data_IF_067545737075
#
_entry.id   IF_067545737075
#
_cell.length_a   1.000
_cell.length_b   1.000
_cell.length_c   1.000
_cell.angle_alpha   90.00
_cell.angle_beta   90.00
_cell.angle_gamma   90.00
#
_symmetry.space_group_name_H-M   'P 1'
#
loop_
_entity.id
_entity.type
_entity.pdbx_description
1 polymer ?
#
# COMPACT_ATOMS: atom_id res chain seq x y z
N UNK A 1 -17.28 67.70 75.53
CA UNK A 1 -18.72 67.74 74.78
C UNK A 1 -18.04 67.13 73.18
N UNK A 2 -18.72 66.17 73.15
CA UNK A 2 -18.64 65.34 71.86
C UNK A 2 -19.52 65.52 70.58
N UNK A 3 -19.14 66.62 69.92
CA UNK A 3 -20.27 66.28 68.39
C UNK A 3 -19.46 65.15 67.69
N UNK A 4 -20.51 64.34 67.54
CA UNK A 4 -20.92 63.10 66.43
C UNK A 4 -21.05 63.53 65.46
N UNK A 5 -19.84 63.70 63.90
CA UNK A 5 -20.41 63.70 62.96
C UNK A 5 -20.42 62.04 62.51
N UNK A 6 -21.90 61.94 62.23
CA UNK A 6 -22.34 60.78 61.23
C UNK A 6 -22.00 60.97 59.92
N UNK A 7 -20.83 60.16 59.11
CA UNK A 7 -20.21 60.50 58.03
C UNK A 7 -21.08 58.76 57.34
N UNK A 8 -22.30 58.99 57.23
CA UNK A 8 -23.24 58.28 55.64
C UNK A 8 -22.05 58.27 55.03
N UNK A 9 -20.72 57.89 54.47
CA UNK A 9 -20.52 57.44 53.29
C UNK A 9 -21.25 56.82 52.51
N UNK A 10 -22.12 57.20 51.79
CA UNK A 10 -22.79 56.47 51.08
C UNK A 10 -22.05 56.65 49.48
N UNK A 11 -21.00 55.65 49.01
CA UNK A 11 -20.13 55.52 47.43
C UNK A 11 -21.34 55.31 46.71
N UNK A 12 -21.54 56.95 46.07
CA UNK A 12 -22.36 57.04 45.25
C UNK A 12 -22.07 57.03 43.85
N UNK A 13 -21.63 55.57 43.36
CA UNK A 13 -21.38 55.10 41.76
C UNK A 13 -21.77 56.16 41.02
N UNK A 14 -21.41 57.02 40.49
CA UNK A 14 -22.05 57.60 39.07
C UNK A 14 -22.70 56.92 38.34
N UNK A 15 -23.80 56.73 38.39
CA UNK A 15 -24.11 56.10 36.94
C UNK A 15 -24.03 56.49 35.61
N UNK A 16 -22.89 55.94 34.77
CA UNK A 16 -22.64 56.67 33.95
C UNK A 16 -22.89 55.31 32.33
N UNK A 17 -23.22 55.35 31.55
CA UNK A 17 -23.98 54.42 30.43
C UNK A 17 -23.26 53.61 29.90
N UNK A 18 -21.59 53.59 30.41
CA UNK A 18 -20.22 52.21 30.99
C UNK A 18 -21.05 51.21 31.90
N UNK A 19 -21.33 51.70 32.95
CA UNK A 19 -21.34 51.00 33.83
C UNK A 19 -23.09 50.47 33.45
N UNK A 20 -24.07 50.97 33.25
CA UNK A 20 -25.26 50.38 32.46
C UNK A 20 -25.04 49.48 31.80
N UNK A 21 -24.34 49.56 30.52
CA UNK A 21 -23.98 48.57 29.64
C UNK A 21 -23.08 47.03 30.24
N UNK A 22 -22.13 47.28 31.03
CA UNK A 22 -21.73 46.12 32.09
C UNK A 22 -22.57 45.60 32.93
N UNK A 23 -23.46 46.11 33.32
CA UNK A 23 -24.72 45.58 34.41
C UNK A 23 -25.42 45.07 33.24
N UNK A 24 -25.82 45.56 32.06
CA UNK A 24 -27.10 44.94 31.08
C UNK A 24 -26.34 43.45 31.00
N UNK A 25 -24.95 43.89 30.32
CA UNK A 25 -24.32 42.31 30.48
C UNK A 25 -24.07 40.66 31.14
N UNK A 26 -24.02 41.93 32.15
CA UNK A 26 -23.83 41.08 33.41
C UNK A 26 -25.27 39.87 33.75
N UNK A 27 -26.58 40.61 33.16
CA UNK A 27 -27.70 40.47 33.24
C UNK A 27 -28.09 39.03 32.36
N UNK A 28 -27.42 39.53 30.69
CA UNK A 28 -27.85 38.52 29.88
C UNK A 28 -26.74 37.46 29.87
N UNK A 29 -25.42 37.34 30.60
CA UNK A 29 -24.83 36.49 31.16
C UNK A 29 -25.59 35.06 32.00
N UNK A 30 -25.81 35.80 33.37
CA UNK A 30 -26.67 35.06 34.21
C UNK A 30 -28.17 34.07 33.73
N UNK A 31 -28.72 35.22 32.83
CA UNK A 31 -29.61 34.54 32.33
C UNK A 31 -29.33 33.67 31.20
N UNK A 32 -28.55 33.59 30.19
CA UNK A 32 -28.24 32.73 29.67
C UNK A 32 -27.45 31.07 30.53
N UNK A 33 -27.21 31.53 31.49
CA UNK A 33 -26.56 30.48 32.69
C UNK A 33 -27.73 29.37 33.13
N UNK A 34 -28.45 30.42 33.36
CA UNK A 34 -30.22 29.77 34.52
C UNK A 34 -30.79 29.79 33.26
N UNK A 35 -30.90 29.72 31.97
CA UNK A 35 -31.51 29.04 31.17
C UNK A 35 -31.29 27.58 30.74
N UNK A 36 -29.51 27.80 30.64
CA UNK A 36 -29.43 26.47 29.96
C UNK A 36 -29.55 25.26 31.31
N UNK A 37 -29.14 26.11 32.50
CA UNK A 37 -29.20 25.02 33.82
C UNK A 37 -30.71 24.35 33.79
N UNK A 38 -31.83 25.34 33.90
CA UNK A 38 -33.01 24.38 34.03
C UNK A 38 -33.15 23.55 33.12
N UNK A 39 -32.78 23.90 31.71
CA UNK A 39 -33.39 23.20 30.57
C UNK A 39 -32.32 21.80 30.36
N UNK A 40 -31.23 21.59 31.38
CA UNK A 40 -31.10 20.56 31.71
C UNK A 40 -31.69 19.76 32.77
N UNK A 41 -31.83 20.67 33.68
CA UNK A 41 -33.28 19.78 35.00
C UNK A 41 -34.49 19.44 34.63
N UNK A 42 -34.46 20.01 33.43
CA UNK A 42 -36.27 19.68 32.83
C UNK A 42 -35.79 18.39 31.65
N UNK A 43 -34.82 18.57 30.59
CA UNK A 43 -33.92 17.60 30.35
C UNK A 43 -34.08 16.06 31.41
N UNK A 44 -33.63 16.14 32.90
CA UNK A 44 -33.57 14.92 33.73
C UNK A 44 -35.06 14.26 34.08
N UNK A 45 -35.58 15.80 34.50
CA UNK A 45 -37.10 15.39 34.62
C UNK A 45 -37.96 14.32 33.30
N UNK A 46 -37.88 15.28 32.38
CA UNK A 46 -38.25 14.05 30.98
C UNK A 46 -37.56 12.97 30.91
N UNK A 47 -36.48 12.39 31.18
CA UNK A 47 -36.09 11.28 30.95
C UNK A 47 -36.72 10.37 32.26
N UNK A 48 -36.45 10.82 33.65
CA UNK A 48 -37.57 10.29 34.17
C UNK A 48 -38.91 9.89 34.15
N UNK A 49 -39.56 10.78 34.18
CA UNK A 49 -41.00 10.88 33.64
C UNK A 49 -40.51 9.70 32.36
N UNK A 50 -40.02 10.06 31.31
CA UNK A 50 -40.05 9.04 30.23
C UNK A 50 -40.42 7.59 30.69
N UNK A 51 -39.91 6.85 31.51
CA UNK A 51 -38.89 5.31 32.16
C UNK A 51 -40.31 5.09 32.60
N UNK A 52 -41.29 5.44 33.19
CA UNK A 52 -42.09 5.90 33.84
C UNK A 52 -43.80 5.48 32.83
N UNK A 53 -43.78 5.88 32.25
CA UNK A 53 -44.64 5.90 30.72
C UNK A 53 -44.90 4.77 30.29
N UNK A 54 -46.07 3.76 29.90
CA UNK A 54 -45.97 3.35 28.86
C UNK A 54 -45.78 3.37 27.27
N UNK A 55 -45.45 2.22 26.90
CA UNK A 55 -45.24 2.22 25.64
C UNK A 55 -45.93 3.30 24.79
N UNK A 56 -45.93 4.24 23.77
CA UNK A 56 -47.27 5.18 23.26
C UNK A 56 -47.80 6.28 24.19
N UNK A 57 -47.40 6.11 25.09
CA UNK A 57 -48.40 7.37 25.82
C UNK A 57 -47.53 8.79 26.38
N UNK A 58 -46.24 8.67 25.67
CA UNK A 58 -45.48 9.45 25.72
C UNK A 58 -45.66 11.05 24.96
N UNK A 59 -46.73 10.95 23.95
CA UNK A 59 -46.60 11.73 22.97
C UNK A 59 -47.87 12.51 23.04
N UNK A 60 -48.57 11.77 24.12
CA UNK A 60 -49.53 12.76 24.42
C UNK A 60 -49.60 13.34 25.60
N UNK A 61 -48.73 12.09 26.52
CA UNK A 61 -48.21 13.21 28.11
C UNK A 61 -47.61 14.33 27.84
N UNK A 62 -46.65 14.53 26.58
CA UNK A 62 -45.99 16.00 26.61
C UNK A 62 -46.74 16.74 25.95
N UNK A 63 -47.73 16.75 25.20
CA UNK A 63 -48.80 17.82 24.92
C UNK A 63 -49.63 18.36 26.27
N UNK A 64 -50.41 17.47 26.64
CA UNK A 64 -51.30 17.67 27.84
C UNK A 64 -50.60 18.08 29.31
N UNK A 65 -49.50 17.75 29.58
CA UNK A 65 -49.20 17.84 30.97
C UNK A 65 -48.42 18.93 30.99
N UNK A 66 -46.80 18.76 29.92
CA UNK A 66 -45.93 19.80 29.93
C UNK A 66 -45.97 20.93 28.98
N UNK A 67 -47.39 20.65 27.99
CA UNK A 67 -46.95 21.19 26.90
C UNK A 67 -45.93 21.64 25.71
N UNK A 68 -44.91 20.01 25.55
CA UNK A 68 -44.16 20.33 24.45
C UNK A 68 -44.02 19.49 23.40
N UNK A 69 -43.35 20.36 22.67
CA UNK A 69 -43.38 18.88 21.50
C UNK A 69 -42.28 17.58 21.71
N UNK A 70 -42.21 16.87 20.97
CA UNK A 70 -41.46 16.08 20.65
C UNK A 70 -40.20 15.86 20.61
N UNK A 71 -39.77 17.13 19.73
CA UNK A 71 -38.51 17.69 19.60
C UNK A 71 -37.55 18.51 20.37
N UNK A 72 -38.80 19.05 21.20
CA UNK A 72 -38.30 20.25 21.92
C UNK A 72 -37.75 19.06 23.25
N UNK A 73 -38.62 18.04 23.77
CA UNK A 73 -38.36 17.05 24.71
C UNK A 73 -36.85 15.93 24.10
N UNK A 74 -37.52 15.75 23.09
CA UNK A 74 -36.02 15.30 22.92
C UNK A 74 -34.58 16.09 23.06
N UNK A 75 -34.36 17.82 22.46
CA UNK A 75 -33.47 18.49 22.65
C UNK A 75 -32.90 18.73 24.24
N UNK A 76 -34.01 18.64 24.89
CA UNK A 76 -33.87 19.22 26.25
C UNK A 76 -33.15 18.05 27.00
N UNK A 77 -33.81 16.71 27.04
CA UNK A 77 -33.24 15.11 27.55
C UNK A 77 -31.91 15.17 26.44
N UNK A 78 -31.62 15.42 25.54
CA UNK A 78 -30.04 15.29 24.99
C UNK A 78 -29.09 16.25 25.93
N UNK A 79 -29.06 17.72 25.57
CA UNK A 79 -28.68 18.29 26.92
C UNK A 79 -28.33 17.55 28.14
N UNK A 80 -29.25 17.62 28.72
CA UNK A 80 -29.45 16.44 29.88
C UNK A 80 -28.46 15.22 29.81
N UNK A 81 -28.91 14.34 28.94
CA UNK A 81 -27.84 13.03 28.84
C UNK A 81 -25.95 13.64 28.36
N UNK A 82 -26.18 14.92 27.43
CA UNK A 82 -24.53 15.18 27.25
C UNK A 82 -23.94 16.49 28.11
N UNK A 83 -24.79 16.87 28.96
CA UNK A 83 -24.24 17.74 29.61
C UNK A 83 -24.61 17.36 31.30
N UNK A 84 -26.25 17.15 31.43
CA UNK A 84 -26.01 16.69 33.12
C UNK A 84 -25.02 16.22 34.21
N UNK A 85 -24.45 15.37 33.46
CA UNK A 85 -23.14 14.88 34.49
C UNK A 85 -22.35 15.49 34.56
N UNK A 86 -21.75 16.82 33.59
CA UNK A 86 -21.05 17.82 33.75
C UNK A 86 -21.39 18.68 34.67
N UNK A 87 -22.40 18.76 35.33
CA UNK A 87 -23.32 19.83 35.60
C UNK A 87 -22.52 20.37 37.12
N UNK A 88 -21.64 19.34 37.78
CA UNK A 88 -21.20 20.16 39.41
C UNK A 88 -19.97 20.53 39.18
N UNK A 89 -19.02 20.01 37.47
CA UNK A 89 -18.04 20.75 37.02
C UNK A 89 -17.97 21.95 36.24
N UNK A 90 -19.30 22.05 36.09
CA UNK A 90 -19.48 23.37 34.70
C UNK A 90 -20.10 24.40 35.32
N UNK A 91 -21.01 24.06 36.32
CA UNK A 91 -21.34 25.72 37.28
C UNK A 91 -20.85 25.94 38.41
N UNK A 92 -20.02 24.71 39.43
CA UNK A 92 -19.33 25.09 40.51
C UNK A 92 -18.10 25.22 40.87
N UNK A 93 -17.53 24.71 39.55
CA UNK A 93 -15.52 24.85 39.12
C UNK A 93 -15.49 26.28 38.75
N UNK A 94 -14.55 27.18 39.07
CA UNK A 94 -13.83 28.42 38.54
C UNK A 94 -12.68 27.44 37.89
N UNK A 95 -12.92 26.85 36.82
CA UNK A 95 -11.90 26.49 35.83
C UNK A 95 -12.38 27.31 34.54
N UNK A 96 -11.16 27.29 33.61
CA UNK A 96 -11.40 27.94 32.40
C UNK A 96 -12.17 27.33 31.18
N UNK A 97 -12.22 26.29 31.67
CA UNK A 97 -12.62 24.95 30.42
C UNK A 97 -13.73 24.92 31.19
N UNK A 98 -13.98 25.23 32.17
CA UNK A 98 -15.62 24.95 32.53
C UNK A 98 -16.24 25.69 32.01
N UNK A 99 -15.55 26.65 32.06
CA UNK A 99 -16.65 28.31 31.76
C UNK A 99 -16.97 28.24 30.24
N UNK A 100 -15.90 28.00 29.19
CA UNK A 100 -16.24 28.35 27.78
C UNK A 100 -18.04 27.19 27.76
N UNK A 101 -17.79 25.90 28.32
CA UNK A 101 -19.03 25.07 28.16
C UNK A 101 -20.19 25.99 28.86
N UNK A 102 -20.19 26.75 30.05
CA UNK A 102 -21.41 27.07 30.83
C UNK A 102 -21.68 28.92 30.19
N UNK A 103 -20.66 28.92 29.46
CA UNK A 103 -20.94 30.28 28.61
C UNK A 103 -22.32 30.16 27.27
N UNK A 104 -22.34 28.80 27.02
CA UNK A 104 -23.18 28.43 25.95
C UNK A 104 -24.53 28.57 26.30
N UNK A 105 -25.22 29.43 24.92
CA UNK A 105 -26.82 29.42 25.41
C UNK A 105 -27.56 28.02 24.93
N UNK A 106 -28.76 27.83 25.31
CA UNK A 106 -29.95 26.49 25.35
C UNK A 106 -29.28 26.02 23.89
N UNK A 107 -29.65 27.09 22.35
CA UNK A 107 -29.90 26.38 21.18
C UNK A 107 -28.33 26.12 20.70
N UNK A 108 -26.98 26.90 21.30
CA UNK A 108 -25.58 26.50 21.21
C UNK A 108 -25.64 25.31 21.35
N UNK A 109 -26.01 24.92 23.07
CA UNK A 109 -26.15 23.75 23.20
C UNK A 109 -26.58 22.45 22.40
N UNK A 110 -27.62 23.04 22.10
CA UNK A 110 -28.06 22.08 21.49
C UNK A 110 -27.75 21.58 20.12
N UNK A 111 -27.14 22.72 18.95
CA UNK A 111 -26.16 22.27 17.86
C UNK A 111 -24.65 21.27 18.18
N UNK A 112 -24.18 21.97 19.05
CA UNK A 112 -22.67 21.35 19.63
C UNK A 112 -23.07 19.53 20.40
N UNK A 113 -24.45 19.81 20.85
CA UNK A 113 -24.78 18.15 20.32
C UNK A 113 -24.51 16.94 19.49
N UNK A 114 -24.17 17.48 17.85
CA UNK A 114 -23.85 16.83 16.81
C UNK A 114 -22.44 16.89 16.52
N UNK A 115 -21.56 17.61 17.79
CA UNK A 115 -20.27 17.65 17.66
C UNK A 115 -19.88 16.42 18.90
N UNK A 116 -18.48 15.49 18.48
CA UNK A 116 -18.08 14.92 19.81
C UNK A 116 -17.88 15.58 21.19
N UNK A 117 -18.02 15.02 22.48
CA UNK A 117 -17.83 15.63 23.35
C UNK A 117 -16.35 16.07 23.49
N UNK A 118 -15.81 15.84 23.40
CA UNK A 118 -14.11 15.66 23.53
C UNK A 118 -13.73 16.45 22.43
N UNK A 119 -13.75 17.00 21.23
CA UNK A 119 -13.59 18.25 20.61
C UNK A 119 -14.41 19.32 20.80
N UNK A 120 -15.56 19.81 21.69
CA UNK A 120 -16.42 20.35 21.87
C UNK A 120 -15.74 21.99 21.84
N UNK A 121 -14.68 21.88 23.30
CA UNK A 121 -13.97 22.20 24.04
C UNK A 121 -13.01 23.21 22.77
N UNK A 122 -12.38 22.38 21.91
CA UNK A 122 -11.29 22.64 20.88
C UNK A 122 -12.52 23.37 20.10
N UNK A 123 -13.57 22.90 19.67
CA UNK A 123 -14.34 24.09 18.20
C UNK A 123 -15.06 24.96 19.13
N UNK A 124 -15.35 25.13 20.59
CA UNK A 124 -15.76 26.42 21.10
C UNK A 124 -14.36 27.58 20.96
N UNK A 125 -13.05 27.36 21.21
CA UNK A 125 -11.78 28.15 21.34
C UNK A 125 -11.50 28.49 19.92
N UNK A 126 -11.24 27.72 18.90
CA UNK A 126 -11.13 27.70 17.48
C UNK A 126 -12.19 28.66 16.71
N UNK A 127 -13.52 28.50 16.64
CA UNK A 127 -14.42 29.22 16.45
C UNK A 127 -15.15 30.17 17.01
N UNK A 128 -14.67 30.55 18.39
CA UNK A 128 -15.41 32.02 19.33
C UNK A 128 -16.88 32.00 18.95
N UNK A 129 -17.08 30.38 19.92
CA UNK A 129 -18.89 30.14 19.16
C UNK A 129 -19.62 31.76 20.56
N UNK A 130 -18.89 32.06 21.59
CA UNK A 130 -19.53 32.97 22.13
C UNK A 130 -20.20 34.72 21.27
N UNK A 131 -19.42 34.92 20.61
CA UNK A 131 -19.61 35.93 19.32
C UNK A 131 -20.44 35.54 18.22
N UNK A 132 -20.41 34.24 17.78
CA UNK A 132 -20.77 33.79 16.53
C UNK A 132 -22.70 34.09 16.74
N UNK A 133 -23.58 34.29 16.01
CA UNK A 133 -24.90 33.58 15.69
C UNK A 133 -25.04 32.31 15.60
N UNK A 134 -26.34 31.91 16.20
CA UNK A 134 -26.63 30.61 15.83
C UNK A 134 -26.52 29.94 14.84
N UNK A 135 -26.85 30.74 13.41
CA UNK A 135 -27.02 30.81 12.33
C UNK A 135 -25.66 30.48 11.28
N UNK A 136 -24.64 31.31 11.94
CA UNK A 136 -22.98 31.06 11.42
C UNK A 136 -22.96 29.45 11.96
N UNK A 137 -23.14 29.65 13.66
CA UNK A 137 -22.68 28.26 13.89
C UNK A 137 -23.33 27.02 13.65
N UNK A 138 -24.26 27.18 13.17
CA UNK A 138 -25.47 26.06 12.38
C UNK A 138 -24.50 25.72 10.96
N UNK A 139 -24.13 27.08 10.19
CA UNK A 139 -23.42 26.76 8.91
C UNK A 139 -21.62 26.12 9.00
N UNK A 140 -20.80 26.59 10.12
CA UNK A 140 -19.77 26.02 10.75
C UNK A 140 -19.88 24.31 10.51
N UNK A 141 -20.98 24.06 11.67
CA UNK A 141 -21.02 22.55 12.10
C UNK A 141 -21.10 22.03 10.49
N UNK A 142 -22.01 22.65 9.50
CA UNK A 142 -22.72 21.76 8.18
C UNK A 142 -21.48 21.54 7.32
N UNK A 143 -20.84 22.60 7.30
CA UNK A 143 -19.46 22.84 6.67
C UNK A 143 -18.48 21.94 6.83
N UNK A 144 -18.11 21.51 8.77
CA UNK A 144 -17.56 20.47 9.03
C UNK A 144 -18.03 19.03 8.83
N UNK A 145 -19.18 18.90 8.67
CA UNK A 145 -19.53 17.41 8.43
C UNK A 145 -19.74 17.08 7.03
N UNK A 146 -20.20 18.61 6.28
CA UNK A 146 -19.86 18.25 4.67
C UNK A 146 -18.07 17.30 4.50
N UNK A 147 -17.58 18.10 4.88
CA UNK A 147 -15.86 18.00 4.65
C UNK A 147 -15.81 16.72 5.15
N UNK A 148 -15.88 16.16 6.57
CA UNK A 148 -15.73 14.91 6.98
C UNK A 148 -16.22 13.61 6.30
N UNK A 149 -17.54 14.29 5.84
CA UNK A 149 -18.41 13.01 4.92
C UNK A 149 -17.36 12.68 3.28
N UNK A 150 -16.90 13.91 2.75
CA UNK A 150 -16.20 13.50 1.46
C UNK A 150 -14.59 12.94 1.82
N UNK A 151 -13.91 13.51 3.79
CA UNK A 151 -12.97 12.69 3.58
C UNK A 151 -13.54 11.40 3.67
N UNK A 152 -14.46 10.83 4.17
CA UNK A 152 -14.45 8.97 4.76
C UNK A 152 -14.86 8.75 3.30
N UNK A 153 -15.53 9.14 1.93
CA UNK A 153 -15.83 8.64 0.65
C UNK A 153 -14.40 8.54 0.50
N UNK A 154 -13.13 9.55 0.32
CA UNK A 154 -12.09 9.47 -0.14
C UNK A 154 -11.25 8.10 0.20
N UNK A 155 -11.41 8.27 1.54
CA UNK A 155 -10.43 7.49 2.23
C UNK A 155 -11.06 5.79 1.69
N UNK A 156 -12.55 5.62 2.23
CA UNK A 156 -12.88 3.97 1.45
C UNK A 156 -13.12 3.95 0.05
N UNK A 157 -12.73 5.22 -0.63
CA UNK A 157 -11.84 5.01 -2.31
C UNK A 157 -10.23 4.84 -2.55
N UNK A 158 -9.70 5.20 -1.37
CA UNK A 158 -8.29 4.87 -1.57
C UNK A 158 -8.26 3.47 -0.88
N UNK A 159 -8.91 3.02 0.13
CA UNK A 159 -8.56 1.51 0.83
C UNK A 159 -9.11 0.36 -0.15
N UNK A 160 -10.09 0.78 -1.10
CA UNK A 160 -10.79 -0.07 -2.05
C UNK A 160 -9.21 -0.01 -3.28
N UNK A 161 -9.05 0.91 -3.84
CA UNK A 161 -7.58 1.09 -4.60
C UNK A 161 -6.77 0.78 -4.25
N UNK A 162 -6.05 0.11 -3.10
CA UNK A 162 -4.97 -0.13 -2.38
C UNK A 162 -4.73 -1.31 -2.52
N UNK A 163 -6.13 -2.20 -2.30
CA UNK A 163 -6.57 -3.38 -1.65
C UNK A 163 -6.29 -4.15 -3.50
N UNK A 164 -6.75 -3.78 -4.69
CA UNK A 164 -7.02 -3.78 -6.04
C UNK A 164 -5.37 -3.51 -6.38
N UNK A 165 -4.67 -2.37 -5.72
CA UNK A 165 -3.04 -2.63 -6.43
C UNK A 165 -2.31 -4.02 -5.58
N UNK A 166 -2.49 -4.05 -4.47
CA UNK A 166 -2.30 -5.36 -3.60
C UNK A 166 -2.53 -6.17 -4.42
N UNK A 167 -3.65 -6.91 -4.85
CA UNK A 167 -4.13 -8.11 -5.62
C UNK A 167 -3.63 -8.37 -6.66
N UNK A 168 -3.47 -7.21 -7.85
CA UNK A 168 -3.01 -6.77 -9.34
C UNK A 168 -1.31 -7.10 -8.92
N UNK A 169 -0.31 -7.32 -8.03
CA UNK A 169 0.89 -7.00 -7.39
C UNK A 169 1.08 -8.16 -6.81
N UNK A 170 0.27 -9.25 -6.28
CA UNK A 170 0.52 -10.46 -5.90
C UNK A 170 -0.18 -11.39 -7.58
N UNK A 171 -1.02 -10.65 -8.11
CA UNK A 171 -1.09 -11.83 -9.55
C UNK A 171 0.54 -11.89 -9.95
N UNK A 172 0.59 -10.56 -10.63
CA UNK A 172 1.89 -10.29 -11.32
C UNK A 172 2.88 -10.71 -11.02
N UNK A 173 3.41 -10.97 -9.79
CA UNK A 173 4.26 -11.63 -8.83
C UNK A 173 4.20 -13.34 -9.00
N UNK A 174 2.88 -13.69 -9.20
CA UNK A 174 2.71 -15.25 -9.52
C UNK A 174 3.07 -15.81 -10.99
N UNK A 175 2.90 -14.64 -12.00
CA UNK A 175 2.39 -15.13 -13.47
C UNK A 175 3.62 -15.00 -13.38
N UNK A 176 4.87 -13.84 -12.86
CA UNK A 176 5.85 -13.61 -13.24
C UNK A 176 6.80 -14.87 -12.83
N UNK A 177 7.35 -15.43 -11.70
CA UNK A 177 7.18 -16.60 -11.06
C UNK A 177 7.03 -17.74 -12.15
N UNK A 178 5.98 -17.93 -12.56
CA UNK A 178 5.48 -19.56 -13.46
C UNK A 178 5.78 -18.89 -14.77
N UNK A 179 6.47 -17.83 -15.25
CA UNK A 179 6.99 -17.84 -16.93
C UNK A 179 8.36 -17.84 -17.02
N UNK A 180 9.13 -17.19 -15.74
CA UNK A 180 10.59 -17.82 -14.80
C UNK A 180 10.62 -19.23 -15.03
N UNK A 181 9.82 -20.03 -14.26
CA UNK A 181 9.89 -21.39 -14.47
C UNK A 181 10.25 -22.26 -15.92
N UNK A 182 8.63 -21.96 -16.43
CA UNK A 182 8.96 -21.70 -18.03
C UNK A 182 10.36 -21.46 -18.78
N UNK A 183 11.12 -20.80 -18.55
CA UNK A 183 12.09 -20.06 -19.02
C UNK A 183 12.98 -20.99 -18.73
N UNK A 184 13.11 -21.46 -17.26
CA UNK A 184 14.22 -22.40 -16.89
C UNK A 184 14.17 -23.47 -17.32
N UNK A 185 13.09 -24.21 -17.35
CA UNK A 185 12.93 -25.46 -18.19
C UNK A 185 12.47 -25.58 -19.43
N UNK A 186 12.55 -24.38 -20.68
CA UNK A 186 12.97 -24.83 -22.03
C UNK A 186 14.70 -23.91 -21.80
N UNK A 187 15.41 -23.33 -21.17
CA UNK A 187 17.10 -23.19 -21.63
C UNK A 187 17.71 -24.88 -21.09
N UNK A 188 17.03 -25.45 -19.90
CA UNK A 188 17.61 -26.76 -19.87
C UNK A 188 17.66 -27.73 -21.13
N UNK A 189 16.09 -27.87 -21.42
CA UNK A 189 15.78 -28.49 -22.49
C UNK A 189 16.74 -28.33 -23.70
N UNK A 190 17.18 -26.96 -24.14
CA UNK A 190 17.67 -26.24 -25.16
C UNK A 190 19.32 -27.01 -25.06
N UNK A 191 19.76 -26.62 -23.82
CA UNK A 191 21.17 -27.61 -23.11
C UNK A 191 21.43 -28.91 -23.38
N UNK A 192 20.21 -29.90 -23.38
CA UNK A 192 20.32 -31.41 -23.42
C UNK A 192 20.02 -31.25 -24.66
N UNK A 193 19.14 -30.76 -25.53
CA UNK A 193 19.50 -31.27 -27.02
C UNK A 193 20.84 -30.83 -27.52
N UNK A 194 21.13 -29.61 -27.19
CA UNK A 194 23.14 -29.28 -27.73
C UNK A 194 24.10 -30.22 -27.05
N UNK A 195 24.01 -30.84 -25.97
CA UNK A 195 25.11 -31.85 -25.60
C UNK A 195 24.90 -33.11 -26.66
N UNK A 196 22.98 -33.42 -26.65
CA UNK A 196 22.23 -34.66 -27.39
C UNK A 196 23.02 -34.31 -29.05
N UNK A 197 23.41 -33.12 -29.71
CA UNK A 197 23.74 -32.73 -30.95
C UNK A 197 24.85 -33.38 -30.95
N UNK A 198 25.91 -32.71 -30.17
CA UNK A 198 27.33 -32.89 -29.53
C UNK A 198 27.61 -34.08 -29.81
N UNK A 199 26.86 -35.11 -29.03
CA UNK A 199 27.28 -36.02 -28.76
C UNK A 199 27.12 -37.05 -30.32
N UNK A 200 25.95 -36.81 -30.71
CA UNK A 200 25.48 -37.56 -32.32
C UNK A 200 26.95 -36.94 -33.06
N UNK A 201 26.88 -35.65 -33.01
CA UNK A 201 28.24 -35.45 -34.06
C UNK A 201 29.61 -35.84 -33.53
N UNK A 202 29.92 -36.42 -32.64
CA UNK A 202 31.11 -36.82 -31.79
C UNK A 202 31.53 -38.46 -32.51
N UNK A 203 30.24 -39.22 -32.56
CA UNK A 203 30.07 -40.37 -32.39
C UNK A 203 30.13 -40.52 -34.44
N UNK A 204 29.21 -39.75 -34.95
CA UNK A 204 29.85 -39.68 -36.44
C UNK A 204 31.06 -39.60 -37.01
N UNK A 205 31.98 -38.58 -36.31
CA UNK A 205 32.90 -38.15 -36.44
C UNK A 205 34.35 -39.50 -36.40
N UNK A 206 33.89 -40.43 -35.02
CA UNK A 206 34.52 -41.63 -34.61
C UNK A 206 34.10 -42.63 -35.95
N UNK A 207 32.68 -42.44 -36.11
CA UNK A 207 32.68 -43.60 -37.07
C UNK A 207 33.47 -43.54 -38.46
N UNK A 208 33.74 -42.18 -38.68
CA UNK A 208 34.32 -41.78 -39.95
C UNK A 208 35.50 -42.39 -39.93
N UNK A 209 36.02 -41.93 -38.67
CA UNK A 209 37.88 -42.10 -38.18
C UNK A 209 37.57 -43.91 -38.14
N UNK A 210 36.97 -44.60 -37.40
CA UNK A 210 36.80 -45.95 -38.00
C UNK A 210 36.86 -46.61 -39.33
N UNK A 211 35.70 -45.84 -40.24
CA UNK A 211 35.74 -46.45 -41.62
C UNK A 211 37.10 -45.92 -42.15
N UNK A 212 37.95 -44.95 -41.95
CA UNK A 212 38.75 -44.63 -42.88
C UNK A 212 40.00 -45.79 -42.49
N UNK A 213 40.23 -45.93 -41.10
CA UNK A 213 40.96 -47.31 -40.70
C UNK A 213 41.08 -48.70 -41.06
N UNK A 214 39.38 -48.56 -41.53
CA UNK A 214 38.83 -49.95 -42.25
C UNK A 214 39.45 -49.88 -43.54
N UNK A 215 39.42 -48.70 -44.16
CA UNK A 215 39.58 -48.85 -45.55
C UNK A 215 41.07 -48.48 -46.05
N UNK A 216 42.21 -47.91 -45.06
CA UNK A 216 43.15 -48.05 -44.89
C UNK A 216 43.90 -49.97 -44.87
N UNK A 217 43.11 -50.62 -44.00
CA UNK A 217 43.87 -52.01 -44.12
C UNK A 217 43.26 -52.58 -45.17
N UNK A 218 42.10 -52.58 -46.08
CA UNK A 218 41.76 -53.20 -47.01
C UNK A 218 42.87 -52.88 -47.83
N UNK A 219 43.30 -51.51 -48.10
CA UNK A 219 44.00 -51.44 -49.17
C UNK A 219 45.89 -51.96 -49.19
N UNK A 220 46.14 -51.85 -47.72
CA UNK A 220 47.36 -52.89 -47.23
C UNK A 220 46.98 -54.15 -47.80
N UNK A 221 45.88 -55.52 -47.37
CA UNK A 221 45.13 -56.57 -47.67
C UNK A 221 45.67 -56.58 -49.21
N UNK A 222 45.12 -55.28 -50.47
CA UNK A 222 44.87 -56.02 -51.35
C UNK A 222 46.37 -55.66 -52.21
N UNK A 223 46.91 -55.06 -51.79
CA UNK A 223 48.62 -54.74 -52.38
C UNK A 223 49.19 -56.54 -51.86
N UNK A 224 49.01 -56.97 -50.20
CA UNK A 224 49.68 -57.83 -49.92
C UNK A 224 48.85 -59.06 -51.12
N UNK A 225 47.55 -59.09 -51.02
CA UNK A 225 47.47 -60.12 -51.49
C UNK A 225 47.62 -59.90 -53.26
N UNK A 226 47.92 -59.05 -53.83
CA UNK A 226 48.73 -58.74 -55.51
C UNK A 226 50.15 -59.14 -55.21
N UNK A 227 50.68 -59.07 -54.19
CA UNK A 227 52.04 -59.62 -54.21
C UNK A 227 52.27 -61.08 -54.34
N UNK A 228 51.56 -61.72 -53.10
CA UNK A 228 51.61 -62.85 -52.91
C UNK A 228 50.76 -63.72 -54.08
N UNK A 229 50.30 -62.96 -55.21
CA UNK A 229 49.71 -63.16 -56.56
C UNK A 229 50.72 -63.57 -57.00
N UNK A 230 51.66 -62.82 -57.26
CA UNK A 230 52.53 -62.27 -58.38
C UNK A 230 53.50 -63.44 -57.87
N UNK A 231 54.28 -63.65 -56.99
CA UNK A 231 54.93 -64.97 -56.33
C UNK A 231 54.37 -66.34 -56.18
N UNK A 232 53.02 -66.01 -56.50
CA UNK A 232 52.12 -67.60 -56.80
C UNK A 232 52.92 -67.94 -58.69
N UNK A 233 52.38 -66.72 -59.09
CA UNK A 233 52.73 -67.25 -60.91
C UNK A 233 54.23 -67.03 -60.78
N UNK A 234 55.05 -66.53 -60.23
CA UNK A 234 56.54 -66.88 -60.39
C UNK A 234 56.73 -68.34 -59.54
N UNK A 235 56.21 -68.83 -58.75
CA UNK A 235 56.37 -70.06 -58.24
C UNK A 235 55.64 -71.12 -59.00
N UNK A 236 54.24 -71.16 -59.89
CA UNK A 236 54.06 -71.56 -60.52
C UNK A 236 55.01 -72.03 -62.10
N UNK A 237 55.39 -71.12 -62.33
CA UNK A 237 56.84 -70.97 -63.74
C UNK A 237 57.79 -71.61 -63.62
N UNK A 238 58.49 -71.70 -61.71
CA UNK A 238 59.36 -72.27 -61.27
C UNK A 238 58.86 -74.18 -61.38
N UNK A 239 57.61 -74.32 -61.25
CA UNK A 239 57.37 -75.95 -60.72
C UNK A 239 57.68 -76.31 -59.29
N UNK A 240 57.53 -75.44 -58.64
CA UNK A 240 57.92 -75.69 -56.94
C UNK A 240 56.48 -75.76 -56.19
N UNK A 241 56.41 -77.12 -56.44
CA UNK A 241 55.18 -77.51 -56.00
C UNK A 241 54.61 -77.28 -54.46
N UNK A 242 55.76 -77.47 -53.43
CA UNK A 242 55.25 -76.76 -51.76
C UNK A 242 55.34 -75.51 -51.82
N UNK A 243 56.22 -74.59 -52.60
CA UNK A 243 55.80 -73.60 -52.30
C UNK A 243 54.48 -72.77 -52.84
N UNK A 244 54.12 -73.10 -54.24
CA UNK A 244 52.90 -73.29 -54.46
C UNK A 244 51.62 -73.47 -53.27
N UNK A 245 51.58 -74.63 -52.48
CA UNK A 245 50.91 -74.43 -51.89
C UNK A 245 50.55 -73.86 -50.41
N UNK A 246 51.81 -73.39 -50.13
CA UNK A 246 51.79 -72.33 -48.86
C UNK A 246 51.29 -70.93 -49.50
N UNK A 247 51.74 -70.25 -50.59
CA UNK A 247 51.70 -69.33 -51.08
C UNK A 247 49.71 -69.21 -51.44
N UNK A 248 49.60 -70.14 -51.62
CA UNK A 248 48.26 -70.51 -52.02
C UNK A 248 46.82 -70.30 -50.74
N UNK A 249 47.39 -70.83 -49.62
CA UNK A 249 47.00 -71.17 -48.51
C UNK A 249 47.21 -69.69 -47.89
N UNK A 250 48.26 -69.21 -47.66
CA UNK A 250 48.20 -67.52 -47.40
C UNK A 250 47.73 -66.79 -47.89
N UNK A 251 47.09 -67.12 -49.32
CA UNK A 251 46.68 -65.88 -50.41
C UNK A 251 44.72 -66.54 -49.85
N UNK A 252 44.79 -67.57 -49.66
CA UNK A 252 42.90 -67.65 -48.99
C UNK A 252 42.90 -67.13 -47.88
N UNK A 253 43.55 -67.31 -46.91
CA UNK A 253 43.64 -66.55 -45.46
C UNK A 253 43.43 -64.84 -46.25
N UNK A 254 44.62 -64.32 -46.69
CA UNK A 254 44.33 -62.86 -46.80
C UNK A 254 42.92 -62.68 -47.88
N UNK A 255 42.41 -63.36 -48.63
CA UNK A 255 41.32 -62.99 -48.97
C UNK A 255 40.16 -63.51 -48.02
N UNK A 256 40.25 -64.01 -47.18
CA UNK A 256 39.18 -64.07 -46.00
C UNK A 256 39.20 -63.10 -45.51
N UNK A 257 40.33 -62.73 -44.78
CA UNK A 257 40.60 -61.28 -43.96
C UNK A 257 40.12 -60.07 -44.89
N UNK A 258 40.29 -59.69 -46.00
CA UNK A 258 39.76 -59.25 -46.66
C UNK A 258 38.19 -58.56 -46.97
N UNK A 259 37.94 -59.88 -47.37
CA UNK A 259 35.95 -60.44 -47.15
C UNK A 259 35.86 -59.59 -45.69
N UNK A 260 35.96 -60.21 -44.62
CA UNK A 260 35.74 -59.69 -43.40
C UNK A 260 35.81 -58.46 -43.19
N UNK A 261 37.18 -56.91 -43.70
CA UNK A 261 37.32 -55.84 -43.86
C UNK A 261 36.04 -55.53 -44.64
N UNK A 262 35.82 -55.67 -46.29
CA UNK A 262 35.00 -55.37 -46.61
C UNK A 262 33.49 -55.53 -46.06
N UNK A 263 33.24 -56.30 -45.25
CA UNK A 263 32.08 -56.46 -44.70
C UNK A 263 32.27 -55.45 -43.62
N UNK A 264 32.77 -55.14 -43.07
CA UNK A 264 33.17 -54.55 -41.97
C UNK A 264 32.57 -53.02 -42.26
N UNK A 265 32.99 -52.74 -43.42
CA UNK A 265 32.87 -51.42 -43.87
C UNK A 265 31.68 -50.91 -44.68
N UNK A 266 30.72 -52.03 -45.14
CA UNK A 266 29.81 -52.12 -45.69
C UNK A 266 28.59 -51.79 -44.64
N UNK A 267 28.88 -52.40 -43.18
CA UNK A 267 28.02 -52.39 -42.18
C UNK A 267 28.26 -50.60 -41.35
N UNK A 268 29.64 -50.23 -41.58
CA UNK A 268 29.67 -48.78 -41.08
C UNK A 268 29.00 -48.13 -42.13
N UNK A 269 29.12 -48.34 -43.29
CA UNK A 269 28.28 -47.27 -44.06
C UNK A 269 26.83 -47.45 -44.28
N UNK A 270 26.48 -48.67 -43.25
CA UNK A 270 24.85 -48.17 -43.38
C UNK A 270 24.71 -47.64 -41.70
N UNK A 271 25.27 -48.33 -40.89
CA UNK A 271 25.22 -46.86 -39.86
C UNK A 271 25.01 -45.80 -39.72
N UNK A 272 26.05 -44.95 -41.17
CA UNK A 272 26.48 -43.66 -41.07
C UNK A 272 25.38 -43.26 -42.25
N UNK A 273 24.48 -44.01 -43.04
CA UNK A 273 23.27 -44.16 -44.02
C UNK A 273 21.97 -43.62 -43.33
N UNK A 274 21.80 -44.69 -41.92
CA UNK A 274 20.58 -44.37 -41.40
C UNK A 274 20.57 -43.42 -40.32
N UNK A 275 19.70 -42.68 -40.44
CA UNK A 275 19.34 -41.26 -39.59
C UNK A 275 19.76 -41.77 -37.91
N UNK A 276 20.86 -41.38 -37.28
CA UNK A 276 20.93 -41.57 -35.78
C UNK A 276 19.92 -41.04 -35.19
N UNK A 277 19.05 -41.57 -35.07
CA UNK A 277 17.93 -41.49 -34.50
C UNK A 277 18.21 -40.46 -32.79
N UNK A 278 17.78 -39.54 -32.70
CA UNK A 278 18.34 -38.42 -32.00
C UNK A 278 16.65 -39.00 -31.24
N UNK A 279 16.68 -39.80 -29.95
CA UNK A 279 15.59 -39.48 -29.26
C UNK A 279 15.72 -38.17 -28.20
N UNK A 280 15.71 -37.48 -28.64
CA UNK A 280 15.18 -36.07 -28.39
C UNK A 280 13.97 -36.47 -27.86
N UNK A 281 13.30 -35.84 -26.54
CA UNK A 281 11.89 -35.44 -25.79
C UNK A 281 11.51 -34.45 -27.33
N UNK A 282 10.02 -34.54 -27.55
CA UNK A 282 9.49 -34.19 -28.83
C UNK A 282 9.90 -32.60 -28.09
N UNK A 283 10.01 -31.52 -29.23
CA UNK A 283 10.35 -30.30 -29.23
C UNK A 283 9.11 -29.48 -28.57
N UNK A 284 9.47 -29.12 -27.27
CA UNK A 284 8.23 -28.38 -27.09
C UNK A 284 8.25 -27.46 -28.25
N UNK A 285 7.36 -26.78 -28.72
CA UNK A 285 6.76 -26.20 -29.85
C UNK A 285 7.92 -24.91 -29.51
N UNK A 286 8.18 -24.20 -30.43
CA UNK A 286 8.87 -22.70 -30.48
C UNK A 286 8.31 -21.84 -29.34
N UNK A 287 8.76 -21.10 -28.25
CA UNK A 287 8.21 -20.36 -27.77
C UNK A 287 7.53 -19.09 -28.83
N UNK A 288 6.45 -18.88 -28.60
CA UNK A 288 5.54 -17.87 -29.62
C UNK A 288 6.57 -16.35 -28.87
N UNK A 289 7.16 -15.89 -29.78
CA UNK A 289 7.97 -14.84 -30.05
C UNK A 289 6.85 -13.49 -28.96
N UNK A 290 5.38 -13.92 -28.86
CA UNK A 290 4.39 -13.50 -27.65
C UNK A 290 4.50 -13.57 -26.20
N UNK A 291 5.30 -14.86 -26.12
CA UNK A 291 5.49 -15.14 -24.64
C UNK A 291 7.00 -14.41 -23.97
N UNK A 292 7.62 -13.80 -24.70
CA UNK A 292 8.98 -13.47 -24.10
C UNK A 292 8.44 -11.78 -24.63
N UNK A 293 7.50 -11.65 -25.70
CA UNK A 293 7.04 -10.21 -25.38
C UNK A 293 5.89 -9.73 -24.45
N UNK A 294 5.54 -10.69 -24.43
CA UNK A 294 4.27 -10.74 -22.80
C UNK A 294 5.29 -10.77 -21.63
N UNK A 295 6.46 -11.39 -21.26
CA UNK A 295 7.14 -11.30 -20.24
C UNK A 295 7.91 -9.81 -20.37
N UNK A 296 8.43 -9.25 -21.25
CA UNK A 296 8.75 -7.80 -21.20
C UNK A 296 8.04 -7.05 -21.07
N UNK A 297 6.92 -7.07 -21.51
CA UNK A 297 5.49 -6.11 -21.36
C UNK A 297 5.34 -6.09 -19.88
N UNK A 298 5.03 -7.63 -19.35
CA UNK A 298 4.32 -7.15 -17.65
C UNK A 298 5.90 -6.97 -17.17
N UNK A 299 7.35 -6.93 -17.83
CA UNK A 299 8.51 -6.43 -16.43
C UNK A 299 8.21 -5.29 -16.73
N UNK A 300 7.98 -4.63 -17.92
CA UNK A 300 7.88 -2.65 -18.22
C UNK A 300 6.47 -2.26 -17.64
N UNK A 301 5.71 -3.19 -17.80
CA UNK A 301 4.78 -2.68 -17.20
C UNK A 301 4.73 -3.17 -14.77
N UNK A 302 5.33 -3.75 -14.99
CA UNK A 302 5.05 -3.90 -13.95
C UNK A 302 6.19 -2.84 -13.18
N UNK A 303 7.28 -2.42 -14.11
CA UNK A 303 8.31 -1.31 -13.68
C UNK A 303 7.38 -0.04 -13.58
N UNK A 304 6.20 0.36 -14.87
CA UNK A 304 6.09 1.28 -14.88
C UNK A 304 3.98 1.15 -13.52
N UNK A 305 4.03 0.34 -13.09
CA UNK A 305 3.62 -0.11 -12.47
C UNK A 305 4.04 0.06 -10.58
N UNK A 306 4.83 -0.32 -10.73
CA UNK A 306 6.21 0.20 -9.51
C UNK A 306 6.37 1.92 -9.58
N UNK A 307 6.35 2.34 -11.08
CA UNK A 307 6.75 3.80 -10.89
C UNK A 307 5.65 4.65 -10.70
N UNK A 308 4.40 3.95 -11.20
CA UNK A 308 2.91 4.88 -10.96
C UNK A 308 2.75 4.64 -9.94
N UNK A 309 2.85 3.55 -9.06
CA UNK A 309 2.90 3.45 -7.76
C UNK A 309 3.89 4.84 -6.67
N UNK A 310 5.37 5.02 -7.28
CA UNK A 310 5.81 5.85 -6.99
C UNK A 310 6.12 7.14 -7.37
N UNK A 311 4.66 7.77 -8.43
CA UNK A 311 4.15 9.00 -9.28
C UNK A 311 3.33 9.27 -8.45
N UNK A 312 3.05 10.06 -7.62
CA UNK A 312 2.14 10.57 -6.80
C UNK A 312 1.45 11.41 -7.58
N UNK A 313 0.12 11.05 -7.77
CA UNK A 313 -0.92 11.79 -8.56
C UNK A 313 -1.29 12.45 -7.75
N UNK A 314 -0.32 13.73 -7.82
CA UNK A 314 -1.05 15.00 -6.63
C UNK A 314 -0.93 14.53 -5.36
N UNK A 315 -0.58 13.65 -4.59
CA UNK A 315 -1.51 13.64 -3.74
C UNK A 315 -0.38 13.70 -2.24
N UNK A 316 0.81 13.47 -2.76
CA UNK A 316 2.43 14.31 -1.85
C UNK A 316 2.24 15.63 -2.19
N UNK A 317 1.55 16.14 -2.67
CA UNK A 317 1.59 17.76 -2.96
C UNK A 317 0.26 17.95 -2.45
N UNK A 318 -0.86 17.14 -2.66
CA UNK A 318 -1.49 17.74 -1.58
C UNK A 318 -1.84 17.29 0.11
N UNK A 319 -0.82 16.22 0.24
CA UNK A 319 -0.79 16.34 1.39
C UNK A 319 0.36 16.86 2.28
N UNK A 320 1.31 17.12 1.40
CA UNK A 320 2.84 18.65 1.97
C UNK A 320 1.67 19.81 1.97
N UNK A 321 0.58 20.28 1.00
CA UNK A 321 -0.32 21.34 1.28
C UNK A 321 -0.69 21.79 1.97
N UNK A 322 -1.36 20.49 2.56
CA UNK A 322 -2.33 19.96 4.21
C UNK A 322 -1.66 20.14 5.18
N UNK A 323 -0.25 19.43 5.25
CA UNK A 323 0.59 19.68 6.85
C UNK A 323 1.59 20.88 6.78
N UNK A 324 2.04 21.36 5.48
CA UNK A 324 2.14 22.65 5.34
C UNK A 324 1.33 24.15 5.84
N UNK A 325 -0.43 23.63 5.36
CA UNK A 325 -1.16 24.96 5.88
C UNK A 325 -1.32 24.58 7.22
N UNK A 326 -1.33 23.13 7.88
CA UNK A 326 -1.45 23.10 9.25
C UNK A 326 -0.39 23.42 10.05
N UNK A 327 1.07 23.78 9.90
CA UNK A 327 2.30 23.71 10.24
C UNK A 327 2.45 25.57 10.02
N UNK A 328 1.91 26.07 9.07
CA UNK A 328 1.96 27.69 8.90
C UNK A 328 0.61 28.32 9.84
N UNK A 329 -0.96 27.64 9.80
CA UNK A 329 -1.84 28.05 10.88
C UNK A 329 -0.73 27.96 12.25
N UNK A 330 -0.48 26.60 12.86
CA UNK A 330 -0.23 26.21 14.28
C UNK A 330 1.06 27.41 14.43
N UNK A 331 2.03 27.67 13.50
CA UNK A 331 2.85 29.06 13.48
C UNK A 331 2.41 30.45 14.08
N UNK A 332 1.37 30.57 13.40
CA UNK A 332 0.20 32.16 13.19
C UNK A 332 -0.15 32.20 14.58
N UNK A 333 -0.57 30.68 15.13
CA UNK A 333 -1.51 30.66 16.85
C UNK A 333 -0.36 30.99 17.47
N UNK A 334 1.49 30.65 17.43
CA UNK A 334 2.01 30.48 18.20
C UNK A 334 2.83 32.48 18.27
N UNK A 335 2.23 32.76 16.84
CA UNK A 335 2.88 34.15 17.31
C UNK A 335 1.61 34.92 17.99
N UNK A 336 0.40 35.06 18.14
CA UNK A 336 -0.53 35.72 18.56
C UNK A 336 -0.58 35.32 19.96
N UNK A 337 -0.26 33.99 20.36
CA UNK A 337 -0.19 33.50 21.69
C UNK A 337 1.18 34.71 22.68
N UNK A 338 2.31 35.03 21.71
CA UNK A 338 3.47 35.21 22.37
C UNK A 338 2.96 36.72 22.55
N UNK A 339 2.39 37.68 21.48
CA UNK A 339 1.99 39.25 21.86
C UNK A 339 0.85 39.08 22.70
N UNK A 340 -0.01 37.84 23.47
CA UNK A 340 -0.08 38.10 24.82
C UNK A 340 0.43 37.51 26.18
N UNK A 341 1.30 37.16 26.19
CA UNK A 341 2.39 36.90 27.15
C UNK A 341 3.35 38.34 27.16
N UNK A 342 3.34 38.12 28.48
CA UNK A 342 4.23 39.68 29.26
C UNK A 342 5.39 39.53 28.96
N UNK A 343 6.03 40.67 28.29
CA UNK A 343 7.49 41.03 27.92
C UNK A 343 8.54 40.41 28.25
N UNK A 344 8.25 40.20 29.47
CA UNK A 344 9.84 39.76 30.45
C UNK A 344 9.86 38.57 29.90
N UNK A 345 8.32 37.57 29.88
CA UNK A 345 8.61 36.17 29.51
C UNK A 345 8.65 36.00 28.24
N UNK A 346 7.75 36.82 27.11
CA UNK A 346 8.07 36.76 25.56
C UNK A 346 9.68 36.26 25.48
N UNK A 347 10.37 36.87 25.63
CA UNK A 347 11.70 36.68 25.27
C UNK A 347 12.22 35.06 25.05
N UNK A 348 12.08 34.66 26.32
CA UNK A 348 12.49 32.95 26.59
C UNK A 348 11.79 32.17 25.20
N UNK A 349 10.37 32.58 25.40
CA UNK A 349 9.47 31.44 24.33
C UNK A 349 9.97 32.19 22.93
N UNK A 350 9.90 33.04 22.23
CA UNK A 350 10.76 33.55 20.89
C UNK A 350 11.69 32.79 20.79
N UNK A 351 12.57 32.82 21.79
CA UNK A 351 14.18 32.07 21.44
C UNK A 351 13.88 30.34 21.58
N UNK A 352 12.44 29.90 21.97
CA UNK A 352 12.45 28.73 22.07
C UNK A 352 11.94 28.25 20.35
N UNK A 353 10.95 28.89 19.96
CA UNK A 353 10.51 29.30 18.59
C UNK A 353 11.48 29.21 17.58
N UNK A 354 12.52 30.22 17.90
CA UNK A 354 13.65 30.47 16.59
C UNK A 354 15.13 29.19 17.07
N UNK A 355 14.76 28.92 18.57
CA UNK A 355 15.43 27.23 18.26
C UNK A 355 14.91 26.08 17.41
N UNK A 356 13.94 25.65 17.58
CA UNK A 356 12.67 25.01 16.88
C UNK A 356 12.68 25.27 15.03
N UNK A 357 13.09 26.29 14.56
CA UNK A 357 13.22 26.85 13.48
C UNK A 357 14.34 26.73 13.15
N UNK A 358 15.41 26.84 13.92
CA UNK A 358 17.00 26.36 13.57
C UNK A 358 16.72 25.19 13.37
N UNK A 359 16.31 23.58 14.23
CA UNK A 359 16.34 22.63 14.36
C UNK A 359 15.94 22.13 12.90
N UNK A 360 14.39 22.36 12.49
CA UNK A 360 13.69 22.23 11.38
C UNK A 360 14.56 22.75 10.23
N UNK A 361 15.15 24.00 10.17
CA UNK A 361 16.49 24.08 8.93
C UNK A 361 17.27 23.31 8.55
N UNK A 362 18.06 22.60 9.93
CA UNK A 362 19.20 21.24 9.60
C UNK A 362 18.56 20.15 9.39
N UNK A 363 17.13 20.10 8.99
CA UNK A 363 16.64 18.48 8.75
C UNK A 363 15.84 18.58 7.17
N UNK A 364 16.11 20.22 6.56
CA UNK A 364 15.23 20.35 5.20
C UNK A 364 16.69 20.48 4.28
#
# INVERSE_FOLDING_TARGET
MNEVAMIDKNLSVERTPEIIAVEINSIKEQTRKIMLFNSIEIGKRLAEAKIMLGHGEWGDWLKESVNYSQRTASNLMGIFEQYGTSQLNMFCENNAKSQALANLSYTQAVLMMGIPMEEREAFIEEHDIHSKSTRELQQVIKDKQELEAKLKEVEAGWEKDKKLVDEAQGLAKTRFKEAQKYLDEKQKAESEKQVAEAATEKLRDDLKEEKEKSKKEIERLELSISETKKSLDEAEYSGNTEDIELLSNSLVKANSELAFSLERIAELEGQLKDPIEVTAAPAVDKVPEEVERELHELREKNKELKAKGSQPVDTSTIRFKLHFDSLVNGFKDILSVLEEIDAEARGKYKNAVVGLIGKMSERL
#
